data_IF_963862249250
#
_entry.id   IF_963862249250
#
_cell.length_a   1.000
_cell.length_b   1.000
_cell.length_c   1.000
_cell.angle_alpha   90.00
_cell.angle_beta   90.00
_cell.angle_gamma   90.00
#
_symmetry.space_group_name_H-M   'P 1'
#
loop_
_entity.id
_entity.type
_entity.pdbx_description
1 polymer ?
#
# COMPACT_ATOMS: atom_id res chain seq x y z
N UNK A 1 37.14 14.84 -14.77
CA UNK A 1 35.40 14.67 -14.70
C UNK A 1 34.80 15.54 -13.87
N UNK A 2 34.10 16.82 -14.46
CA UNK A 2 32.99 17.51 -13.35
C UNK A 2 31.78 16.70 -12.86
N UNK A 3 31.79 16.34 -11.82
CA UNK A 3 30.63 15.61 -11.05
C UNK A 3 29.31 17.09 -11.09
N UNK A 4 28.53 16.93 -12.01
CA UNK A 4 27.79 17.97 -11.96
C UNK A 4 26.59 17.37 -11.02
N UNK A 5 26.73 17.62 -9.86
CA UNK A 5 25.78 17.27 -8.58
C UNK A 5 24.56 17.52 -8.87
N UNK A 6 23.45 15.80 -9.44
CA UNK A 6 21.85 16.11 -9.62
C UNK A 6 21.45 16.79 -8.24
N UNK A 7 20.98 17.84 -8.40
CA UNK A 7 19.95 17.90 -6.96
C UNK A 7 18.42 17.55 -7.42
N UNK A 8 18.35 16.20 -7.35
CA UNK A 8 17.09 15.06 -7.53
C UNK A 8 16.32 15.62 -5.95
N UNK A 9 14.97 15.82 -6.37
CA UNK A 9 14.11 15.94 -5.19
C UNK A 9 13.71 14.78 -4.45
N UNK A 10 13.74 14.39 -3.54
CA UNK A 10 13.69 13.29 -3.20
C UNK A 10 12.29 13.01 -2.29
N UNK A 11 11.88 13.97 -1.77
CA UNK A 11 10.67 14.19 -1.62
C UNK A 11 9.71 13.38 -1.65
N UNK A 12 9.53 13.03 -3.05
CA UNK A 12 8.03 11.86 -3.49
C UNK A 12 8.73 10.39 -3.47
N UNK A 13 9.95 10.47 -3.60
CA UNK A 13 9.93 8.91 -2.63
C UNK A 13 9.89 8.77 -1.48
N UNK A 14 10.63 9.39 -0.68
CA UNK A 14 10.32 9.65 0.89
C UNK A 14 8.67 9.42 0.92
N UNK A 15 7.91 10.51 0.54
CA UNK A 15 6.06 10.34 0.60
C UNK A 15 5.28 9.11 0.31
N UNK A 16 6.07 8.46 -1.09
CA UNK A 16 5.65 6.77 -1.55
C UNK A 16 6.10 6.20 -0.11
N UNK A 17 7.41 5.82 0.05
CA UNK A 17 7.82 4.49 1.09
C UNK A 17 7.23 5.20 2.67
N UNK A 18 6.86 6.38 3.12
CA UNK A 18 6.31 6.53 3.91
C UNK A 18 4.54 6.41 3.73
N UNK A 19 4.05 7.01 3.04
CA UNK A 19 2.55 6.20 2.55
C UNK A 19 2.67 4.99 2.41
N UNK A 20 3.18 4.02 2.19
CA UNK A 20 3.26 2.64 2.19
C UNK A 20 3.42 2.15 3.40
N UNK A 21 4.56 2.64 4.03
CA UNK A 21 4.27 2.04 5.65
C UNK A 21 3.39 2.27 6.63
N UNK A 22 2.68 3.68 6.27
CA UNK A 22 1.35 3.98 7.15
C UNK A 22 0.43 3.18 6.63
N UNK A 23 -0.25 3.04 5.69
CA UNK A 23 -0.98 2.39 4.94
C UNK A 23 -0.67 0.45 5.85
N UNK A 24 0.12 0.09 5.75
CA UNK A 24 0.84 -1.10 6.38
C UNK A 24 0.64 -0.71 7.95
N UNK A 25 0.96 0.15 8.92
CA UNK A 25 0.48 0.08 9.98
C UNK A 25 -0.92 0.03 10.19
N UNK A 26 -1.68 1.26 9.56
CA UNK A 26 -3.17 1.35 9.92
C UNK A 26 -3.93 -0.09 9.29
N UNK A 27 -3.71 -0.96 8.24
CA UNK A 27 -4.22 -2.46 8.33
C UNK A 27 -3.58 -3.22 9.06
N UNK A 28 -2.60 -3.35 9.96
CA UNK A 28 -2.18 -4.35 11.25
C UNK A 28 -3.16 -3.67 11.97
N UNK A 29 -2.96 -2.17 12.29
CA UNK A 29 -4.48 -1.75 13.56
C UNK A 29 -5.62 -1.99 13.40
N UNK A 30 -6.48 -1.88 12.23
CA UNK A 30 -7.30 -2.48 11.99
C UNK A 30 -7.66 -3.81 12.21
N UNK A 31 -7.18 -4.45 11.58
CA UNK A 31 -6.59 -6.09 11.96
C UNK A 31 -6.65 -6.49 13.59
N UNK A 32 -5.77 -5.74 14.22
CA UNK A 32 -5.77 -5.74 15.62
C UNK A 32 -7.32 -5.29 16.50
N UNK A 33 -7.79 -4.74 15.93
CA UNK A 33 -8.97 -4.14 16.84
C UNK A 33 -10.11 -4.75 15.95
N UNK A 34 -10.01 -5.40 15.49
CA UNK A 34 -11.51 -6.03 14.76
C UNK A 34 -11.46 -7.60 15.38
N UNK A 35 -10.13 -8.40 15.27
CA UNK A 35 -10.05 -9.68 15.55
C UNK A 35 -10.51 -9.77 17.15
N UNK A 36 -10.54 -9.20 18.25
CA UNK A 36 -10.73 -9.61 19.32
C UNK A 36 -12.97 -9.52 19.09
N UNK A 37 -13.36 -9.17 18.36
CA UNK A 37 -14.65 -8.79 18.30
C UNK A 37 -15.29 -9.66 17.01
N UNK A 38 -14.28 -9.91 16.28
CA UNK A 38 -14.94 -11.16 15.10
C UNK A 38 -14.46 -12.33 15.68
N UNK A 39 -13.52 -12.73 16.97
CA UNK A 39 -13.62 -14.12 17.21
C UNK A 39 -14.70 -14.11 18.51
N UNK A 40 -15.32 -13.03 19.13
CA UNK A 40 -16.51 -13.28 19.93
C UNK A 40 -17.82 -13.53 19.29
N UNK A 41 -17.97 -12.79 18.08
CA UNK A 41 -19.32 -12.61 16.94
C UNK A 41 -18.74 -14.16 16.73
N UNK A 42 -17.83 -15.07 16.15
CA UNK A 42 -17.85 -16.27 15.75
C UNK A 42 -18.05 -17.35 16.68
N UNK A 43 -17.92 -17.05 18.17
CA UNK A 43 -18.08 -18.05 19.38
C UNK A 43 -19.20 -17.79 19.05
N UNK A 44 -20.24 -16.95 19.38
CA UNK A 44 -21.57 -16.65 19.33
C UNK A 44 -22.06 -17.68 18.23
N UNK A 45 -22.26 -17.35 16.89
CA UNK A 45 -22.45 -18.15 16.27
C UNK A 45 -22.24 -19.75 16.01
N UNK A 46 -21.00 -20.20 16.49
CA UNK A 46 -20.85 -21.41 16.71
C UNK A 46 -21.81 -22.20 17.52
N UNK A 47 -22.25 -21.26 18.51
CA UNK A 47 -22.98 -22.00 20.39
C UNK A 47 -24.25 -22.05 19.66
N UNK A 48 -24.77 -21.35 18.40
CA UNK A 48 -26.05 -21.02 17.97
C UNK A 48 -26.26 -22.19 17.27
N UNK A 49 -25.36 -22.19 16.37
CA UNK A 49 -25.44 -23.36 14.97
C UNK A 49 -25.49 -24.92 15.72
N UNK A 50 -24.09 -24.77 16.88
CA UNK A 50 -24.23 -26.16 18.01
C UNK A 50 -25.10 -26.59 17.94
N UNK A 51 -26.01 -25.91 18.76
CA UNK A 51 -27.32 -26.44 19.25
C UNK A 51 -28.70 -26.47 18.41
N UNK A 52 -28.54 -26.13 17.13
CA UNK A 52 -29.64 -26.00 16.18
C UNK A 52 -28.97 -26.96 15.47
N UNK A 53 -27.63 -27.52 15.13
CA UNK A 53 -27.44 -28.80 14.11
C UNK A 53 -26.24 -29.73 15.02
N UNK A 54 -26.60 -30.74 15.70
CA UNK A 54 -26.14 -32.38 16.34
C UNK A 54 -24.47 -32.25 15.82
N UNK A 55 -24.55 -32.12 14.57
CA UNK A 55 -23.95 -32.53 13.32
C UNK A 55 -22.38 -31.46 13.25
N UNK A 56 -23.14 -30.33 14.03
CA UNK A 56 -21.75 -29.51 14.16
C UNK A 56 -20.22 -30.02 14.85
N UNK A 57 -20.62 -31.22 15.80
CA UNK A 57 -19.59 -31.58 16.29
C UNK A 57 -18.54 -32.69 16.01
N UNK A 58 -18.76 -32.88 14.88
CA UNK A 58 -18.23 -34.05 14.07
C UNK A 58 -17.43 -33.67 13.15
N UNK A 59 -17.55 -32.84 12.19
CA UNK A 59 -17.05 -32.13 10.47
C UNK A 59 -16.57 -31.02 10.71
N UNK A 60 -15.82 -30.51 11.05
CA UNK A 60 -14.47 -29.54 9.91
C UNK A 60 -14.97 -28.22 9.95
N UNK A 61 -14.03 -27.29 10.76
CA UNK A 61 -14.21 -25.95 11.19
C UNK A 61 -14.25 -25.31 9.40
N UNK A 62 -14.33 -26.20 8.28
CA UNK A 62 -14.24 -25.18 7.08
C UNK A 62 -15.74 -25.44 6.31
N UNK A 63 -16.90 -26.60 7.14
CA UNK A 63 -17.65 -26.49 6.40
C UNK A 63 -18.54 -25.70 6.59
N UNK A 64 -18.17 -25.31 8.41
CA UNK A 64 -19.04 -24.32 9.17
C UNK A 64 -18.87 -22.97 8.63
N UNK A 65 -17.91 -22.73 8.47
CA UNK A 65 -17.16 -21.49 7.58
C UNK A 65 -17.97 -21.05 6.13
N UNK A 66 -17.95 -22.13 5.33
CA UNK A 66 -19.10 -22.41 3.94
C UNK A 66 -20.60 -21.89 4.60
N UNK A 67 -21.16 -22.65 5.28
CA UNK A 67 -22.46 -22.35 6.02
C UNK A 67 -22.26 -20.75 6.28
N UNK A 68 -21.20 -20.32 7.10
CA UNK A 68 -21.56 -18.96 7.78
C UNK A 68 -21.74 -18.13 6.88
N UNK A 69 -20.59 -18.28 5.54
CA UNK A 69 -20.79 -17.04 4.86
C UNK A 69 -22.15 -17.19 4.01
N UNK A 70 -22.66 -18.16 3.55
CA UNK A 70 -23.97 -18.07 2.53
C UNK A 70 -25.14 -17.97 3.63
N UNK A 71 -24.67 -17.55 4.92
CA UNK A 71 -25.66 -17.25 5.93
C UNK A 71 -26.13 -15.79 5.75
N UNK A 72 -26.69 -14.89 5.36
CA UNK A 72 -26.79 -13.45 6.04
C UNK A 72 -26.99 -13.33 7.43
N UNK A 73 -27.38 -13.83 8.22
CA UNK A 73 -27.57 -13.30 9.37
C UNK A 73 -26.24 -13.52 10.21
N UNK A 74 -25.18 -14.93 9.61
CA UNK A 74 -23.66 -14.75 9.85
C UNK A 74 -22.55 -13.47 9.44
N UNK A 75 -23.04 -13.40 8.08
CA UNK A 75 -21.98 -12.28 7.54
C UNK A 75 -22.68 -10.76 7.93
N UNK A 76 -23.83 -10.32 8.28
CA UNK A 76 -24.29 -9.30 8.61
C UNK A 76 -24.21 -9.23 10.13
N UNK A 77 -24.48 -10.11 10.79
CA UNK A 77 -23.51 -9.97 12.36
C UNK A 77 -22.18 -10.13 12.51
N UNK A 78 -21.48 -10.28 11.40
CA UNK A 78 -19.70 -10.61 11.40
C UNK A 78 -19.44 -9.01 10.85
N UNK A 79 -20.24 -8.61 10.29
CA UNK A 79 -19.57 -7.05 9.88
C UNK A 79 -20.37 -5.87 10.48
N UNK A 80 -21.28 -6.22 11.17
CA UNK A 80 -21.77 -5.51 12.89
C UNK A 80 -20.88 -5.61 14.06
N UNK A 81 -20.23 -6.98 13.97
CA UNK A 81 -19.70 -6.94 15.17
C UNK A 81 -18.09 -6.08 15.45
N UNK A 82 -18.06 -5.61 14.65
CA UNK A 82 -16.70 -4.26 14.82
C UNK A 82 -17.54 -2.95 15.90
N UNK A 83 -16.90 -3.30 17.29
CA UNK A 83 -17.47 -2.21 18.29
C UNK A 83 -16.39 -1.26 18.93
N UNK A 84 -15.95 -1.18 17.99
CA UNK A 84 -14.68 -0.49 18.19
C UNK A 84 -15.65 1.99 18.25
N UNK A 85 -15.69 2.45 18.92
CA UNK A 85 -15.61 3.26 19.22
C UNK A 85 -15.71 4.26 17.47
N UNK A 86 -16.77 4.90 16.85
CA UNK A 86 -16.68 5.63 16.13
C UNK A 86 -15.49 6.32 15.37
N UNK A 87 -15.50 6.89 16.41
CA UNK A 87 -14.13 7.75 16.12
C UNK A 87 -12.41 6.97 15.94
N UNK A 88 -12.56 5.80 16.66
CA UNK A 88 -11.06 4.95 16.22
C UNK A 88 -11.41 4.52 15.28
N UNK A 89 -12.88 3.86 14.64
CA UNK A 89 -13.20 3.24 13.41
C UNK A 89 -13.04 4.20 11.92
N UNK A 90 -13.26 5.77 12.57
CA UNK A 90 -13.01 6.62 11.05
C UNK A 90 -11.32 7.44 11.19
N UNK A 91 -11.20 6.73 12.40
CA UNK A 91 -9.20 7.30 12.56
C UNK A 91 -8.68 6.05 11.64
N UNK A 92 -8.87 4.79 11.90
CA UNK A 92 -8.27 3.71 11.20
C UNK A 92 -8.85 4.06 9.60
N UNK A 93 -10.06 4.22 9.24
CA UNK A 93 -10.53 3.71 7.62
C UNK A 93 -9.53 5.47 7.50
N UNK A 94 -9.66 6.41 7.45
CA UNK A 94 -8.79 7.33 7.14
C UNK A 94 -7.84 7.24 7.07
N UNK A 95 -6.92 7.30 8.12
CA UNK A 95 -5.07 6.49 8.29
C UNK A 95 -5.11 5.25 6.61
N UNK A 96 -6.06 4.36 6.50
CA UNK A 96 -5.64 3.89 5.53
C UNK A 96 -6.15 4.58 4.25
N UNK A 97 -6.99 5.16 4.37
CA UNK A 97 -7.35 6.21 3.04
C UNK A 97 -6.31 6.87 2.50
N UNK A 98 -5.82 7.59 3.49
CA UNK A 98 -4.38 8.90 3.40
C UNK A 98 -3.21 8.16 3.13
N UNK A 99 -3.10 6.76 3.84
CA UNK A 99 -1.91 6.70 3.20
C UNK A 99 -1.82 5.91 1.49
N UNK A 100 -2.74 5.48 1.30
CA UNK A 100 -3.25 5.05 0.12
C UNK A 100 -2.79 5.76 -1.11
N UNK A 101 -3.36 7.16 -0.81
CA UNK A 101 -3.30 8.68 -1.76
C UNK A 101 -2.13 8.96 -1.41
N UNK A 102 -1.31 8.97 -0.53
CA UNK A 102 0.22 9.74 -0.03
C UNK A 102 1.40 8.58 -1.31
N UNK A 103 0.99 6.91 -1.16
CA UNK A 103 1.27 6.03 -1.65
C UNK A 103 1.52 6.53 -3.34
N UNK A 104 0.14 6.60 -3.42
CA UNK A 104 -0.65 7.01 -4.91
C UNK A 104 0.49 8.37 -5.38
N UNK A 105 0.29 9.11 -4.84
CA UNK A 105 1.19 10.61 -5.39
C UNK A 105 2.79 9.91 -5.45
N UNK A 106 3.06 9.51 -4.62
CA UNK A 106 4.68 8.81 -4.89
C UNK A 106 5.04 7.79 -5.61
N UNK A 107 4.02 7.43 -6.39
CA UNK A 107 4.11 6.20 -7.30
C UNK A 107 3.84 7.21 -8.43
N UNK A 108 2.88 8.16 -8.69
CA UNK A 108 2.38 8.76 -9.88
C UNK A 108 4.00 10.13 -10.28
N UNK A 109 4.29 10.67 -8.96
CA UNK A 109 5.12 11.72 -9.23
C UNK A 109 6.50 10.98 -8.94
N UNK A 110 7.41 10.46 -10.28
CA UNK A 110 8.73 10.16 -10.22
C UNK A 110 9.85 11.03 -10.68
N UNK A 111 10.52 12.09 -10.20
CA UNK A 111 11.52 12.87 -10.06
C UNK A 111 12.71 11.96 -11.32
N UNK A 112 12.87 10.90 -10.87
CA UNK A 112 13.72 10.19 -11.05
C UNK A 112 14.33 9.78 -12.38
N UNK A 113 12.77 9.89 -12.49
CA UNK A 113 13.04 8.63 -14.32
C UNK A 113 13.12 10.17 -15.29
N UNK A 114 12.42 11.26 -14.85
CA UNK A 114 12.48 12.58 -15.75
C UNK A 114 14.20 13.07 -15.25
N UNK A 115 14.73 13.32 -14.24
CA UNK A 115 16.05 13.53 -14.28
C UNK A 115 17.19 12.16 -15.61
N UNK A 116 16.86 10.98 -15.27
CA UNK A 116 17.43 10.02 -15.72
C UNK A 116 17.31 10.01 -17.29
N UNK A 117 15.84 10.81 -18.39
CA UNK A 117 15.91 11.22 -18.93
C UNK A 117 16.73 11.93 -19.53
N UNK A 118 16.61 13.66 -18.95
CA UNK A 118 17.54 14.45 -19.31
C UNK A 118 19.24 13.95 -19.30
N UNK A 119 19.51 13.57 -18.32
CA UNK A 119 20.86 13.35 -18.76
C UNK A 119 21.40 12.12 -19.67
N UNK A 120 20.85 11.12 -20.26
CA UNK A 120 20.82 10.67 -21.09
C UNK A 120 20.67 11.68 -22.48
N UNK A 121 19.57 12.22 -23.05
CA UNK A 121 19.32 13.70 -23.86
C UNK A 121 20.54 14.68 -23.94
N UNK A 122 21.15 14.82 -22.57
CA UNK A 122 22.56 15.81 -22.63
C UNK A 122 23.77 15.50 -22.68
N UNK A 123 23.79 14.17 -22.22
CA UNK A 123 24.94 13.51 -22.48
C UNK A 123 24.67 13.23 -24.08
N UNK A 124 24.00 12.82 -24.50
CA UNK A 124 24.10 13.00 -26.58
C UNK A 124 24.50 14.30 -27.20
N UNK A 125 23.59 15.30 -26.66
CA UNK A 125 24.07 16.52 -27.02
C UNK A 125 25.76 16.92 -26.96
N UNK A 126 26.07 16.61 -25.81
CA UNK A 126 27.53 16.69 -25.66
C UNK A 126 28.79 15.78 -26.33
N UNK A 127 28.34 14.88 -26.35
CA UNK A 127 29.43 14.00 -27.43
C UNK A 127 29.25 14.39 -29.10
N UNK A 128 27.75 14.72 -29.49
CA UNK A 128 27.57 15.49 -30.95
C UNK A 128 28.04 16.83 -31.02
N UNK A 129 28.24 17.78 -29.99
CA UNK A 129 28.80 18.78 -29.96
C UNK A 129 30.34 18.84 -29.91
N UNK A 130 30.63 17.66 -28.93
CA UNK A 130 32.63 17.45 -29.44
C UNK A 130 32.55 16.49 -31.10
N UNK A 131 31.74 15.98 -31.67
CA UNK A 131 32.65 15.94 -33.08
C UNK A 131 32.08 16.55 -34.04
N UNK A 132 31.22 17.75 -33.24
CA UNK A 132 30.56 18.99 -34.40
C UNK A 132 31.51 19.72 -34.26
N UNK A 133 32.19 20.05 -32.89
CA UNK A 133 33.29 21.55 -32.86
C UNK A 133 34.08 21.51 -33.66
N UNK A 134 35.09 22.50 -34.77
CA UNK A 134 35.79 22.61 -35.01
C UNK A 134 36.83 22.72 -33.90
N UNK A 135 37.47 21.43 -34.30
CA UNK A 135 39.25 21.25 -33.43
C UNK A 135 39.82 22.42 -33.92
N UNK A 136 40.32 23.61 -33.10
CA UNK A 136 41.60 24.35 -33.57
C UNK A 136 43.05 22.97 -34.47
N UNK A 137 43.34 24.38 -35.71
CA UNK A 137 44.13 23.18 -36.49
C UNK A 137 45.53 23.09 -35.32
N UNK A 138 45.75 21.84 -34.71
CA UNK A 138 47.09 21.48 -34.13
C UNK A 138 47.84 22.30 -34.46
N UNK A 139 48.88 23.04 -34.07
CA UNK A 139 50.00 24.46 -34.20
C UNK A 139 51.16 23.51 -34.98
N UNK A 140 51.01 24.12 -36.27
CA UNK A 140 52.40 24.87 -37.02
C UNK A 140 52.43 26.29 -36.98
N UNK A 141 52.94 26.53 -35.89
CA UNK A 141 53.99 27.63 -35.73
C UNK A 141 55.43 27.23 -35.01
#
# INVERSE_FOLDING_TARGET
>A
MRFQSIYLDMRPLLTKWLGVLATLVFLFLMVTSVRPDFERAFAQYISVYSGQHEAAQQGTGFKFWMACLNSEACRSGLLLSWTAPLMVKSALISGVIFGLFSASFGLYWRPEVMANRDMRVNSVKVEESRQTSPVPPGGTL
#
